data_IF_747516559674
#
_entry.id   IF_747516559674
#
_cell.length_a   1.000
_cell.length_b   1.000
_cell.length_c   1.000
_cell.angle_alpha   90.00
_cell.angle_beta   90.00
_cell.angle_gamma   90.00
#
_symmetry.space_group_name_H-M   'P 1'
#
loop_
_entity.id
_entity.type
_entity.pdbx_description
1 polymer ?
#
# COMPACT_ATOMS: atom_id res chain seq x y z
N UNK A 1 1.65 -5.51 0.57
CA UNK A 1 2.19 -3.88 0.02
C UNK A 1 3.00 -4.27 -1.01
N UNK A 2 2.64 -3.58 -2.16
CA UNK A 2 3.59 -3.74 -3.38
C UNK A 2 3.04 -2.62 -4.33
N UNK A 3 4.41 -2.56 -5.30
CA UNK A 3 4.25 -1.28 -5.92
C UNK A 3 3.64 -1.74 -7.27
N UNK A 4 4.22 -2.85 -7.48
CA UNK A 4 3.90 -3.81 -9.25
C UNK A 4 2.27 -4.57 -8.87
N UNK A 5 1.27 -3.49 -8.84
CA UNK A 5 -0.07 -4.16 -8.15
C UNK A 5 -0.58 -5.16 -9.98
N UNK A 6 -0.26 -4.87 -11.40
CA UNK A 6 -0.55 -6.02 -12.28
C UNK A 6 0.20 -7.50 -11.90
N UNK A 7 1.56 -7.46 -11.50
CA UNK A 7 2.28 -8.50 -10.87
C UNK A 7 1.75 -8.75 -9.71
N UNK A 8 1.26 -8.47 -8.68
CA UNK A 8 0.61 -9.12 -7.58
C UNK A 8 -0.82 -9.64 -7.80
N UNK A 9 -1.66 -9.15 -8.59
CA UNK A 9 -2.87 -9.68 -9.31
C UNK A 9 -2.43 -11.05 -9.88
N UNK A 10 -1.17 -11.45 -11.19
CA UNK A 10 -1.11 -12.63 -12.01
C UNK A 10 -0.47 -13.47 -11.16
N UNK A 11 0.06 -13.31 -9.84
CA UNK A 11 1.21 -14.26 -9.17
C UNK A 11 0.15 -14.77 -7.89
N UNK A 12 -1.13 -14.26 -8.07
CA UNK A 12 -2.56 -14.72 -6.76
C UNK A 12 -2.37 -14.15 -5.64
N UNK A 13 -1.62 -13.10 -5.38
CA UNK A 13 -1.53 -12.70 -3.80
C UNK A 13 -3.16 -11.89 -3.46
N UNK A 14 -3.29 -12.62 -2.41
CA UNK A 14 -4.71 -12.32 -1.90
C UNK A 14 -5.07 -10.82 -1.16
N UNK A 15 -3.87 -10.12 -1.03
CA UNK A 15 -4.14 -8.92 -0.23
C UNK A 15 -3.53 -8.22 -0.62
N UNK A 16 -3.47 -7.13 -1.55
CA UNK A 16 -3.26 -5.85 -2.55
C UNK A 16 -3.22 -4.55 -1.89
N UNK A 17 -2.39 -4.25 -1.61
CA UNK A 17 -2.70 -2.76 -0.58
C UNK A 17 -1.34 -1.88 -1.64
N UNK A 18 -2.02 -1.48 -2.49
CA UNK A 18 -1.28 -0.30 -3.72
C UNK A 18 -0.37 0.56 -2.91
N UNK A 19 1.46 0.67 -3.31
CA UNK A 19 2.07 1.71 -3.05
C UNK A 19 2.79 2.49 -4.15
N UNK A 20 3.49 3.53 -3.51
CA UNK A 20 4.10 4.81 -5.00
C UNK A 20 5.12 3.73 -5.06
N UNK A 21 5.45 4.12 -6.37
CA UNK A 21 7.51 3.76 -6.61
C UNK A 21 8.31 4.64 -6.67
N UNK A 22 8.30 5.34 -5.47
CA UNK A 22 9.35 6.57 -5.38
C UNK A 22 9.61 6.36 -4.06
N UNK A 23 11.16 5.96 -3.96
CA UNK A 23 11.63 6.10 -2.48
C UNK A 23 12.33 6.98 -2.70
N UNK A 24 12.25 7.70 -1.01
CA UNK A 24 13.18 7.53 0.06
C UNK A 24 12.08 8.83 1.36
N UNK A 25 11.54 8.70 2.56
CA UNK A 25 11.64 6.75 3.20
C UNK A 25 10.24 6.09 1.93
N UNK A 26 9.49 6.83 1.84
CA UNK A 26 8.14 6.31 0.95
C UNK A 26 7.60 7.69 0.42
N UNK A 27 7.77 8.07 -1.10
CA UNK A 27 6.95 8.97 -1.75
C UNK A 27 7.96 10.34 -1.53
N UNK A 28 7.42 11.59 -2.48
CA UNK A 28 8.18 12.50 -2.41
C UNK A 28 9.12 13.07 -1.67
N UNK A 29 10.59 13.07 -1.54
CA UNK A 29 11.55 13.86 -0.18
C UNK A 29 11.61 14.89 -0.42
N UNK A 30 10.97 15.71 -1.22
CA UNK A 30 10.54 17.68 -0.86
C UNK A 30 9.19 17.86 -0.51
N UNK A 31 8.81 17.14 0.04
CA UNK A 31 7.51 17.70 0.46
C UNK A 31 7.55 17.22 2.21
N UNK A 32 6.76 17.77 3.04
CA UNK A 32 7.00 18.51 4.28
C UNK A 32 6.95 17.41 5.44
N UNK A 33 7.50 17.20 6.63
CA UNK A 33 7.73 15.98 7.32
C UNK A 33 6.24 15.43 7.39
N UNK A 34 5.54 15.96 7.53
CA UNK A 34 3.98 16.24 8.28
C UNK A 34 3.18 15.22 7.16
N UNK A 35 3.31 15.60 5.83
CA UNK A 35 2.70 15.03 4.25
C UNK A 35 3.71 14.04 4.29
N UNK A 36 4.98 13.22 4.22
CA UNK A 36 5.40 12.00 4.37
C UNK A 36 4.93 11.01 5.29
N UNK A 37 4.88 11.83 6.63
CA UNK A 37 4.58 10.99 7.81
C UNK A 37 2.68 10.40 7.33
N UNK A 38 2.22 11.41 7.08
CA UNK A 38 0.87 11.00 6.46
C UNK A 38 0.77 10.06 5.39
N UNK A 39 1.49 10.65 4.61
CA UNK A 39 1.48 9.53 3.75
C UNK A 39 2.29 7.97 4.29
N UNK A 40 3.06 8.04 4.89
CA UNK A 40 3.46 6.89 5.73
C UNK A 40 2.16 5.84 6.47
N UNK A 41 1.98 6.34 7.13
CA UNK A 41 0.73 6.41 8.19
C UNK A 41 -0.62 5.63 7.87
N UNK A 42 -0.96 6.50 6.81
CA UNK A 42 -2.42 6.02 5.69
C UNK A 42 -2.17 4.65 5.14
N UNK A 43 -0.78 4.52 4.38
CA UNK A 43 -0.48 3.37 4.18
C UNK A 43 -0.10 1.80 5.21
N UNK A 44 0.29 2.21 5.85
CA UNK A 44 0.76 1.12 7.24
C UNK A 44 -0.75 0.75 7.76
N UNK A 45 -1.94 1.58 7.90
CA UNK A 45 -2.58 1.68 8.59
C UNK A 45 -3.78 0.70 7.82
N UNK A 46 -3.60 1.08 6.46
CA UNK A 46 -4.45 0.10 5.21
C UNK A 46 -4.10 -0.75 5.17
N UNK A 47 -2.43 -1.37 5.39
CA UNK A 47 -2.21 -2.75 5.50
C UNK A 47 -2.53 -3.41 6.81
N UNK A 48 -2.43 -2.85 7.99
CA UNK A 48 -2.60 -3.45 9.11
C UNK A 48 -4.43 -3.83 9.21
N UNK A 49 -4.89 -2.77 8.80
CA UNK A 49 -6.36 -3.05 8.47
C UNK A 49 -7.12 -4.33 7.27
N UNK A 50 -6.36 -4.63 6.44
CA UNK A 50 -6.18 -5.89 5.28
C UNK A 50 -6.23 -6.85 5.88
N UNK A 51 -4.80 -6.78 6.55
CA UNK A 51 -4.86 -8.30 7.06
C UNK A 51 -5.49 -8.94 8.30
N UNK A 52 -6.54 -7.97 8.69
CA UNK A 52 -7.92 -8.30 9.62
C UNK A 52 -8.81 -8.66 8.91
N UNK A 53 -8.84 -8.49 7.80
CA UNK A 53 -10.03 -7.86 6.55
C UNK A 53 -10.11 -9.93 6.44
N UNK A 54 -11.26 -10.19 6.57
CA UNK A 54 -11.96 -11.39 6.26
C UNK A 54 -12.04 -11.39 4.60
N UNK A 55 -11.34 -12.08 3.65
CA UNK A 55 -11.54 -12.01 2.05
C UNK A 55 -11.98 -13.46 1.87
N UNK A 56 -12.87 -13.58 0.55
CA UNK A 56 -12.97 -14.49 -0.17
C UNK A 56 -12.48 -14.84 -1.97
N UNK A 57 -11.89 -13.81 -2.64
CA UNK A 57 -10.85 -13.13 -3.04
C UNK A 57 -9.84 -12.64 -3.59
N UNK A 58 -8.84 -12.37 -4.35
CA UNK A 58 -8.09 -11.29 -4.34
C UNK A 58 -8.62 -10.37 -4.29
N UNK A 59 -8.09 -9.30 -3.33
CA UNK A 59 -9.21 -7.82 -3.20
C UNK A 59 -7.40 -6.95 -3.35
N UNK A 60 -7.64 -5.91 -4.20
CA UNK A 60 -7.16 -4.72 -4.42
C UNK A 60 -7.69 -3.56 -3.35
N UNK A 61 -7.13 -3.37 -2.12
CA UNK A 61 -7.17 -2.20 -1.57
C UNK A 61 -7.43 -0.78 -2.06
N UNK A 62 -8.31 0.08 -1.33
CA UNK A 62 -8.02 1.45 -2.25
C UNK A 62 -7.93 1.95 -1.34
N UNK A 63 -6.99 3.25 -1.39
CA UNK A 63 -5.86 4.39 -0.39
C UNK A 63 -7.78 5.47 -0.46
#
# INVERSE_FOLDING_TARGET
MCNLVPVAITVGTNRIVPTISIPYPLGDPSTSKEEQYKLRYSRTKLALEALTTDIKEQTVFKI
#
